data_IF_578723995227
#
_entry.id   IF_578723995227
#
_cell.length_a   1.000
_cell.length_b   1.000
_cell.length_c   1.000
_cell.angle_alpha   90.00
_cell.angle_beta   90.00
_cell.angle_gamma   90.00
#
_symmetry.space_group_name_H-M   'P 1'
#
loop_
_entity.id
_entity.type
_entity.pdbx_description
1 polymer ?
#
# COMPACT_ATOMS: atom_id res chain seq x y z
N UNK A 1 -27.59 -1.97 6.35
CA UNK A 1 -27.28 -0.72 6.11
C UNK A 1 -25.79 -1.12 4.97
N UNK A 2 -25.67 -0.61 3.73
CA UNK A 2 -24.17 -1.32 3.01
C UNK A 2 -23.18 -0.49 3.77
N UNK A 3 -21.78 -1.43 4.29
CA UNK A 3 -21.13 -1.27 4.53
C UNK A 3 -19.59 -0.23 4.55
N UNK A 4 -20.12 0.31 3.27
CA UNK A 4 -18.89 0.98 2.16
C UNK A 4 -19.76 1.69 1.12
N UNK A 5 -19.92 2.78 0.80
CA UNK A 5 -20.52 3.99 -0.21
C UNK A 5 -20.10 3.42 -1.41
N UNK A 6 -21.17 3.26 -2.23
CA UNK A 6 -20.39 3.16 -3.61
C UNK A 6 -19.29 3.69 -4.11
N UNK A 7 -19.01 5.00 -3.60
CA UNK A 7 -17.96 6.36 -3.71
C UNK A 7 -17.29 6.43 -3.02
N UNK A 8 -16.72 5.20 -2.36
CA UNK A 8 -15.77 5.06 -1.07
C UNK A 8 -14.66 5.71 -1.02
N UNK A 9 -14.03 7.16 -0.16
CA UNK A 9 -13.23 7.38 0.27
C UNK A 9 -11.77 6.61 -0.56
N UNK A 10 -11.89 5.33 -0.34
CA UNK A 10 -10.58 4.62 -0.20
C UNK A 10 -10.27 3.85 -1.84
N UNK A 11 -11.75 4.74 -2.41
CA UNK A 11 -11.49 4.40 -4.24
C UNK A 11 -11.66 5.41 -4.79
N UNK A 12 -11.27 6.39 -3.85
CA UNK A 12 -11.60 7.44 -4.67
C UNK A 12 -10.77 7.85 -5.53
N UNK A 13 -9.15 7.54 -5.88
CA UNK A 13 -8.33 7.92 -6.61
C UNK A 13 -8.23 7.13 -8.08
N UNK A 14 -9.33 5.87 -7.90
CA UNK A 14 -10.33 5.36 -8.72
C UNK A 14 -11.09 5.55 -9.73
N UNK A 15 -12.20 6.60 -9.00
CA UNK A 15 -13.47 6.62 -9.65
C UNK A 15 -13.48 7.93 -10.03
N UNK A 16 -12.58 8.69 -9.33
CA UNK A 16 -11.82 10.83 -10.43
C UNK A 16 -11.76 10.31 -11.05
N UNK A 17 -10.21 9.44 -11.59
CA UNK A 17 -10.24 9.38 -12.89
C UNK A 17 -11.18 8.43 -14.26
N UNK A 18 -11.29 7.71 -13.61
CA UNK A 18 -12.74 6.37 -14.09
C UNK A 18 -14.10 6.42 -13.74
N UNK A 19 -14.79 6.70 -14.18
CA UNK A 19 -16.33 7.40 -13.32
C UNK A 19 -17.04 6.14 -13.35
N UNK A 20 -16.96 5.50 -14.67
CA UNK A 20 -17.16 4.26 -15.07
C UNK A 20 -17.02 3.10 -13.99
N UNK A 21 -15.83 2.89 -13.41
CA UNK A 21 -15.74 2.00 -12.77
C UNK A 21 -16.07 1.42 -11.28
N UNK A 22 -16.76 2.60 -10.69
CA UNK A 22 -17.79 2.21 -9.42
C UNK A 22 -19.06 1.26 -9.78
N UNK A 23 -19.64 1.39 -10.89
CA UNK A 23 -20.37 0.62 -11.80
C UNK A 23 -20.31 -0.27 -12.35
N UNK A 24 -19.43 -0.75 -12.69
CA UNK A 24 -18.47 -1.76 -13.71
C UNK A 24 -18.85 -2.74 -12.51
N UNK A 25 -17.68 -1.99 -10.86
CA UNK A 25 -17.29 -2.79 -9.94
C UNK A 25 -18.39 -3.52 -9.09
N UNK A 26 -19.96 -3.00 -9.04
CA UNK A 26 -20.46 -3.44 -8.77
C UNK A 26 -21.41 -4.60 -9.60
N UNK A 27 -20.97 -4.71 -10.27
CA UNK A 27 -21.42 -6.36 -11.29
C UNK A 27 -20.74 -7.08 -10.98
N UNK A 28 -19.38 -7.14 -10.29
CA UNK A 28 -18.59 -8.12 -9.54
C UNK A 28 -18.36 -8.68 -7.90
N UNK A 29 -18.11 -9.96 -7.86
CA UNK A 29 -18.49 -10.47 -6.84
C UNK A 29 -17.73 -9.65 -5.84
N UNK A 30 -17.81 -9.33 -4.20
CA UNK A 30 -17.00 -8.47 -3.25
C UNK A 30 -16.10 -10.34 -2.85
N UNK A 31 -15.01 -10.11 -3.50
CA UNK A 31 -13.76 -10.60 -2.74
C UNK A 31 -13.13 -9.90 -2.19
N UNK A 32 -12.58 -9.95 -0.90
CA UNK A 32 -11.89 -9.47 -0.25
C UNK A 32 -10.82 -10.20 0.23
N UNK A 33 -9.32 -9.93 0.06
CA UNK A 33 -8.37 -10.70 -0.19
C UNK A 33 -8.24 -10.63 1.17
N UNK A 34 -6.37 -11.96 1.28
CA UNK A 34 -6.06 -12.06 3.07
C UNK A 34 -5.56 -10.58 2.75
N UNK A 35 -4.59 -9.89 2.43
CA UNK A 35 -4.27 -8.61 2.43
C UNK A 35 -5.10 -7.64 3.09
N UNK A 36 -6.36 -7.57 2.15
CA UNK A 36 -6.89 -6.51 3.35
C UNK A 36 -7.85 -7.03 4.16
N UNK A 37 -8.12 -8.26 4.75
CA UNK A 37 -8.01 -8.94 5.99
C UNK A 37 -6.64 -8.54 7.29
N UNK A 38 -6.08 -8.98 6.66
CA UNK A 38 -4.93 -8.80 7.58
C UNK A 38 -4.82 -6.96 7.75
N UNK A 39 -4.83 -6.21 6.67
CA UNK A 39 -5.04 -5.04 6.75
C UNK A 39 -6.28 -4.69 8.31
N UNK A 40 -7.59 -4.92 7.92
CA UNK A 40 -8.42 -4.57 8.91
C UNK A 40 -7.86 -4.87 9.97
N UNK A 41 -7.82 -6.37 10.50
CA UNK A 41 -6.93 -7.03 12.20
C UNK A 41 -5.78 -5.98 12.28
N UNK A 42 -4.99 -5.23 11.87
CA UNK A 42 -3.75 -4.35 11.73
C UNK A 42 -4.56 -2.96 12.00
N UNK A 43 -5.35 -2.78 11.37
CA UNK A 43 -6.27 -1.24 11.88
C UNK A 43 -6.78 -1.44 13.46
N UNK A 44 -7.97 -2.76 13.73
CA UNK A 44 -8.38 -2.88 14.38
C UNK A 44 -7.09 -2.53 15.69
N UNK A 45 -5.79 -3.34 15.58
CA UNK A 45 -4.83 -3.16 16.88
C UNK A 45 -4.23 -1.78 16.91
N UNK A 46 -4.19 -0.86 15.84
CA UNK A 46 -4.07 0.59 15.87
C UNK A 46 -4.77 1.26 16.80
N UNK A 47 -6.43 1.14 16.53
CA UNK A 47 -7.33 1.97 17.06
C UNK A 47 -7.27 1.30 18.66
N UNK A 48 -7.07 -0.29 19.33
CA UNK A 48 -7.20 -0.89 20.28
C UNK A 48 -5.78 0.28 21.27
N UNK A 49 -4.94 0.12 20.75
CA UNK A 49 -3.69 0.85 21.09
C UNK A 49 -4.11 2.06 21.51
N UNK A 50 -4.76 3.12 20.36
CA UNK A 50 -4.62 4.19 20.40
C UNK A 50 -5.70 4.88 21.61
N UNK A 51 -6.95 3.61 21.59
CA UNK A 51 -7.84 3.87 22.51
C UNK A 51 -7.25 4.06 24.11
N UNK A 52 -6.24 3.26 23.87
CA UNK A 52 -5.47 2.45 25.14
C UNK A 52 -5.13 3.55 25.82
N UNK A 53 -4.30 4.65 24.84
CA UNK A 53 -3.50 5.97 24.98
C UNK A 53 -4.43 7.11 25.74
N UNK A 54 -5.61 7.16 25.06
CA UNK A 54 -5.96 8.64 24.95
C UNK A 54 -7.52 8.32 25.63
N UNK A 55 -7.77 7.21 26.10
CA UNK A 55 -9.19 7.13 26.93
C UNK A 55 -9.11 6.30 28.29
N UNK A 56 -9.73 6.51 29.48
CA UNK A 56 -10.05 5.68 30.53
C UNK A 56 -9.95 4.02 30.46
N UNK A 57 -9.78 3.42 29.31
CA UNK A 57 -9.61 2.13 29.17
C UNK A 57 -9.53 1.18 30.07
N UNK A 58 -10.22 0.41 30.72
CA UNK A 58 -9.57 -0.78 31.73
C UNK A 58 -8.38 -1.21 31.01
N UNK A 59 -6.95 -1.42 32.08
CA UNK A 59 -6.29 -2.83 31.35
C UNK A 59 -6.54 -3.94 31.54
N UNK A 60 -8.35 -4.56 32.07
CA UNK A 60 -8.38 -5.93 31.75
C UNK A 60 -9.33 -5.94 30.22
N UNK A 61 -9.80 -4.96 29.68
CA UNK A 61 -10.38 -4.68 28.63
C UNK A 61 -9.70 -5.13 27.63
N UNK A 62 -8.58 -3.83 27.63
CA UNK A 62 -7.11 -4.03 26.69
C UNK A 62 -6.78 -5.00 26.18
N UNK A 63 -6.31 -5.98 27.71
CA UNK A 63 -5.63 -7.61 27.19
C UNK A 63 -6.85 -8.24 26.65
N UNK A 64 -7.80 -8.73 26.98
CA UNK A 64 -9.04 -8.93 26.53
C UNK A 64 -9.10 -9.37 25.28
N UNK A 65 -9.38 -7.87 24.60
CA UNK A 65 -9.50 -7.45 23.08
C UNK A 65 -7.58 -7.69 22.19
N UNK A 66 -6.86 -7.41 23.14
CA UNK A 66 -5.70 -7.71 22.74
C UNK A 66 -4.98 -9.20 22.32
N UNK A 67 -5.40 -10.11 23.15
CA UNK A 67 -5.12 -11.35 23.32
C UNK A 67 -6.47 -12.01 22.27
N UNK A 68 -7.59 -11.57 22.04
CA UNK A 68 -8.34 -11.94 20.70
C UNK A 68 -7.58 -11.56 19.55
N UNK A 69 -7.25 -10.27 19.14
CA UNK A 69 -6.31 -10.20 17.71
C UNK A 69 -5.49 -11.64 17.87
N UNK A 70 -4.60 -11.21 18.91
CA UNK A 70 -3.61 -12.23 18.62
C UNK A 70 -3.69 -13.63 17.96
N UNK A 71 -5.05 -13.98 18.73
CA UNK A 71 -5.23 -15.10 18.44
C UNK A 71 -5.61 -15.66 16.83
N UNK A 72 -6.45 -14.55 16.36
CA UNK A 72 -6.34 -14.46 14.92
C UNK A 72 -5.08 -15.25 13.91
N UNK A 73 -5.45 -15.82 12.70
CA UNK A 73 -4.46 -16.67 12.57
C UNK A 73 -3.92 -15.67 11.28
N UNK A 74 -4.10 -14.61 10.97
CA UNK A 74 -3.44 -13.22 10.13
C UNK A 74 -2.44 -12.61 10.94
N UNK A 75 -2.61 -12.75 12.20
CA UNK A 75 -1.53 -12.23 13.38
C UNK A 75 -0.25 -12.91 13.02
N UNK A 76 0.44 -11.48 13.11
CA UNK A 76 2.05 -11.72 13.31
C UNK A 76 3.18 -11.04 13.98
N UNK A 77 4.06 -11.02 14.57
CA UNK A 77 4.73 -10.13 15.62
C UNK A 77 4.95 -8.61 15.05
N UNK A 78 4.91 -8.57 13.77
CA UNK A 78 5.77 -7.17 13.18
C UNK A 78 4.64 -6.60 13.21
N UNK A 79 3.10 -7.06 13.53
CA UNK A 79 2.06 -6.48 13.09
C UNK A 79 1.96 -5.41 14.42
N UNK A 80 2.66 -5.76 15.32
CA UNK A 80 2.37 -5.05 16.90
C UNK A 80 3.78 -3.99 16.86
N UNK A 81 4.98 -4.76 16.35
CA UNK A 81 5.94 -3.19 15.86
C UNK A 81 5.53 -2.23 14.88
N UNK A 82 4.61 -2.33 14.33
CA UNK A 82 4.16 -1.49 13.23
C UNK A 82 2.82 -0.89 13.59
N UNK A 83 2.36 -1.60 14.52
CA UNK A 83 1.09 -0.77 14.92
C UNK A 83 1.35 0.11 16.12
N UNK A 84 2.90 -0.11 16.84
CA UNK A 84 3.41 0.17 17.64
C UNK A 84 4.10 2.30 17.41
N UNK A 85 4.92 1.92 15.60
CA UNK A 85 5.13 3.30 15.23
C UNK A 85 3.61 4.16 15.31
N UNK A 86 2.49 4.01 14.57
CA UNK A 86 1.74 4.38 14.28
C UNK A 86 1.28 5.42 15.53
N UNK A 87 0.99 4.27 16.51
CA UNK A 87 0.79 5.20 17.91
C UNK A 87 1.79 6.06 18.49
N UNK A 88 3.57 5.33 18.40
CA UNK A 88 4.27 6.49 18.40
C UNK A 88 4.11 8.37 18.13
N UNK A 89 4.10 7.66 16.73
CA UNK A 89 3.98 8.71 15.80
C UNK A 89 2.46 9.71 16.38
N UNK A 90 1.40 9.68 16.71
CA UNK A 90 0.37 10.26 17.17
C UNK A 90 0.88 10.92 18.34
N UNK A 91 1.56 9.87 19.31
CA UNK A 91 1.87 10.61 20.56
C UNK A 91 2.57 12.13 20.50
N UNK A 92 3.63 12.05 19.51
CA UNK A 92 4.68 12.93 19.24
C UNK A 92 3.84 14.08 18.89
N UNK A 93 2.89 13.86 17.94
CA UNK A 93 2.02 15.01 17.37
C UNK A 93 0.92 15.39 18.44
N UNK A 94 0.53 14.94 19.01
CA UNK A 94 -0.13 15.15 20.29
C UNK A 94 0.29 16.19 22.00
N UNK A 95 1.75 15.72 21.56
CA UNK A 95 2.62 16.42 22.62
C UNK A 95 3.67 17.53 22.31
N UNK A 96 3.32 17.64 20.73
CA UNK A 96 3.80 19.14 20.17
C UNK A 96 3.16 20.18 20.06
N UNK A 97 1.61 20.08 20.53
CA UNK A 97 0.51 20.92 20.66
C UNK A 97 0.93 21.59 22.35
N UNK A 98 0.83 22.70 22.60
CA UNK A 98 0.74 23.34 23.80
C UNK A 98 -0.62 22.72 24.55
N UNK A 99 -1.54 23.43 23.92
CA UNK A 99 -2.64 23.06 24.75
C UNK A 99 -2.84 21.28 23.92
N UNK A 100 -3.28 20.13 24.89
CA UNK A 100 -4.24 19.46 24.38
C UNK A 100 -5.15 19.02 23.60
N UNK A 101 -4.60 18.66 22.54
CA UNK A 101 -5.68 18.37 21.43
C UNK A 101 -7.15 17.40 22.14
N UNK A 102 -8.44 17.88 21.12
CA UNK A 102 -8.77 16.39 20.99
C UNK A 102 -8.71 15.47 20.18
N UNK A 103 -9.07 14.39 20.35
CA UNK A 103 -7.97 13.04 19.59
C UNK A 103 -9.57 12.24 18.93
N UNK A 104 -10.45 12.30 17.76
CA UNK A 104 -11.47 11.25 17.45
C UNK A 104 -10.40 9.82 17.01
N UNK A 105 -11.13 8.94 16.98
CA UNK A 105 -10.53 7.55 16.33
C UNK A 105 -11.37 6.61 15.85
N UNK A 106 -11.40 6.17 14.64
CA UNK A 106 -12.27 5.60 14.10
C UNK A 106 -13.61 6.13 13.83
N UNK A 107 -13.74 7.55 13.38
CA UNK A 107 -14.63 8.03 12.95
C UNK A 107 -15.28 8.26 11.83
N UNK A 108 -16.42 8.14 11.43
CA UNK A 108 -17.31 8.36 10.23
C UNK A 108 -17.32 9.50 9.70
N UNK A 109 -17.06 9.90 9.01
CA UNK A 109 -17.05 11.06 8.04
C UNK A 109 -18.24 11.39 7.60
N UNK A 110 -18.58 12.53 7.05
CA UNK A 110 -19.95 12.51 6.08
C UNK A 110 -19.05 13.99 5.14
N UNK A 111 -18.99 13.21 4.00
CA UNK A 111 -18.80 13.97 2.72
C UNK A 111 -19.40 14.34 1.87
N UNK A 112 -21.24 13.86 2.21
CA UNK A 112 -22.09 13.62 0.55
C UNK A 112 -22.41 15.39 0.89
N UNK A 113 -21.64 16.05 0.92
CA UNK A 113 -22.53 17.82 0.14
C UNK A 113 -21.01 17.45 -1.04
N UNK A 114 -20.46 16.87 -1.12
CA UNK A 114 -19.18 16.49 -2.52
C UNK A 114 -19.30 15.31 -2.75
N UNK A 115 -20.01 14.25 -2.88
CA UNK A 115 -19.89 12.99 -3.05
C UNK A 115 -21.28 12.79 -2.81
N UNK A 116 -22.02 12.06 -3.86
CA UNK A 116 -23.60 11.26 -3.54
C UNK A 116 -23.57 10.04 -2.49
N UNK A 117 -23.72 10.36 -1.48
CA UNK A 117 -23.97 9.04 -0.53
C UNK A 117 -22.67 8.82 0.57
N UNK A 118 -22.15 10.04 0.06
CA UNK A 118 -20.49 9.77 0.50
C UNK A 118 -20.52 9.82 2.23
N UNK A 119 -19.62 8.60 2.54
CA UNK A 119 -18.81 8.53 3.72
C UNK A 119 -17.86 7.56 3.90
N UNK A 120 -17.14 7.39 4.70
CA UNK A 120 -15.77 7.19 5.23
C UNK A 120 -15.36 7.32 6.90
N UNK A 121 -14.90 6.00 7.23
CA UNK A 121 -14.40 6.22 8.15
C UNK A 121 -12.61 6.79 8.56
N UNK A 122 -12.42 7.44 9.37
CA UNK A 122 -11.04 7.88 9.46
C UNK A 122 -10.57 7.54 10.65
N UNK A 123 -9.44 6.93 10.84
CA UNK A 123 -8.52 6.15 11.68
C UNK A 123 -8.28 7.03 13.10
N UNK A 124 -8.11 7.91 12.53
CA UNK A 124 -7.69 9.24 13.77
C UNK A 124 -7.33 10.60 12.98
N UNK A 125 -8.11 11.56 14.08
CA UNK A 125 -8.46 12.96 13.71
C UNK A 125 -8.31 13.28 14.87
N UNK A 126 -7.08 15.08 14.42
CA UNK A 126 -6.59 15.69 15.54
C UNK A 126 -7.47 17.07 15.36
N UNK A 127 -7.72 17.59 16.55
CA UNK A 127 -8.31 18.69 16.27
C UNK A 127 -7.66 20.00 17.50
N UNK A 128 -6.82 20.84 16.85
CA UNK A 128 -6.05 21.75 17.64
C UNK A 128 -6.35 23.25 17.12
N UNK A 129 -6.62 23.86 18.19
CA UNK A 129 -6.96 25.18 17.59
C UNK A 129 -7.80 25.56 16.07
N UNK A 130 -6.98 26.28 14.68
CA UNK A 130 -7.42 26.01 13.83
C UNK A 130 -6.76 25.22 12.82
N UNK A 131 -6.26 24.25 13.07
CA UNK A 131 -5.95 22.75 12.56
C UNK A 131 -6.53 21.84 12.52
N UNK A 132 -7.01 21.33 11.52
CA UNK A 132 -7.76 19.58 11.40
C UNK A 132 -6.97 18.51 10.94
N UNK A 133 -6.04 17.72 11.46
CA UNK A 133 -5.30 16.64 11.19
C UNK A 133 -5.51 15.51 11.04
N UNK A 134 -5.32 14.82 9.47
CA UNK A 134 -6.18 13.63 9.43
C UNK A 134 -4.89 12.38 9.35
N UNK A 135 -4.71 11.36 10.57
CA UNK A 135 -3.95 10.72 10.27
C UNK A 135 -4.19 8.99 9.78
N UNK A 136 -3.83 8.57 8.87
CA UNK A 136 -4.02 7.16 8.39
C UNK A 136 -3.33 6.29 8.36
N UNK A 137 -3.53 5.33 8.81
CA UNK A 137 -2.56 4.01 8.52
C UNK A 137 -2.33 3.30 7.80
N UNK A 138 -1.24 2.84 7.01
CA UNK A 138 -1.03 2.10 6.01
C UNK A 138 -0.77 0.48 6.54
N UNK A 139 -1.18 -0.56 6.55
CA UNK A 139 -0.73 -1.92 6.49
C UNK A 139 0.26 -2.78 5.11
N UNK A 140 -0.06 -2.00 4.09
CA UNK A 140 0.19 -2.62 3.44
C UNK A 140 1.88 -2.66 2.96
N UNK A 141 2.62 -3.13 1.95
CA UNK A 141 4.11 -3.35 1.51
C UNK A 141 4.23 -2.93 0.37
N UNK A 142 3.32 -3.14 -0.76
CA UNK A 142 3.32 -3.51 -2.14
C UNK A 142 3.38 -2.08 -2.81
N UNK A 143 2.82 -1.03 -2.47
CA UNK A 143 2.50 0.18 -2.77
C UNK A 143 3.50 1.49 -1.70
N UNK A 144 3.64 2.31 -2.05
CA UNK A 144 3.95 3.32 -1.29
C UNK A 144 2.81 4.55 -1.40
N UNK A 145 2.22 5.04 -0.56
CA UNK A 145 0.92 5.33 -0.23
C UNK A 145 1.36 6.92 -0.30
N UNK A 146 1.45 8.22 -0.84
CA UNK A 146 1.59 9.35 -0.74
C UNK A 146 0.76 10.07 0.01
N UNK A 147 0.72 11.48 0.81
CA UNK A 147 -0.32 12.17 1.34
C UNK A 147 -0.38 13.31 0.66
N UNK A 148 0.25 13.66 -0.22
CA UNK A 148 0.33 14.86 -1.27
C UNK A 148 -0.76 14.61 -1.80
N UNK A 149 -1.90 15.51 -2.09
CA UNK A 149 -2.97 15.49 -2.25
C UNK A 149 -3.61 14.39 -3.05
N UNK A 150 -3.45 13.58 -1.70
CA UNK A 150 -3.98 12.24 -1.85
C UNK A 150 -5.80 12.17 -1.08
N UNK A 151 -6.48 11.51 -2.39
CA UNK A 151 -8.26 12.30 -2.88
C UNK A 151 -8.70 11.38 -1.18
N UNK A 152 -8.32 10.28 -0.57
CA UNK A 152 -8.74 9.53 0.50
C UNK A 152 -9.20 10.56 1.57
N UNK A 153 -7.47 11.00 2.01
CA UNK A 153 -7.50 11.95 2.82
C UNK A 153 -8.15 13.47 2.87
N UNK A 154 -8.36 14.25 1.26
CA UNK A 154 -8.64 15.16 1.24
C UNK A 154 -10.58 14.64 1.74
N UNK A 155 -11.17 13.90 1.13
CA UNK A 155 -12.06 13.41 1.42
C UNK A 155 -13.00 13.59 2.83
N UNK A 156 -11.53 12.65 3.69
CA UNK A 156 -12.16 12.84 4.94
C UNK A 156 -11.75 13.78 5.45
N UNK A 157 -11.06 14.51 5.22
CA UNK A 157 -10.99 15.76 5.85
C UNK A 157 -12.08 17.17 5.86
N UNK A 158 -12.20 16.91 4.23
CA UNK A 158 -14.30 17.63 4.02
C UNK A 158 -14.58 16.97 4.87
N UNK A 159 -15.45 15.98 5.12
CA UNK A 159 -16.15 15.25 5.96
C UNK A 159 -16.09 15.69 7.65
N UNK A 160 -14.41 15.81 8.49
CA UNK A 160 -14.54 16.24 9.35
C UNK A 160 -14.53 17.55 9.81
N UNK A 161 -14.29 18.52 8.44
CA UNK A 161 -14.53 20.10 8.82
C UNK A 161 -16.03 19.88 8.76
N UNK A 162 -16.77 19.26 7.87
CA UNK A 162 -18.27 19.09 7.99
C UNK A 162 -18.86 18.86 9.45
N UNK A 163 -18.36 17.82 9.94
CA UNK A 163 -18.73 17.53 11.16
C UNK A 163 -18.53 18.51 12.42
N UNK A 164 -17.69 18.67 12.46
CA UNK A 164 -17.27 19.95 13.46
C UNK A 164 -17.15 21.57 12.85
N UNK A 165 -17.70 21.74 11.98
CA UNK A 165 -17.75 22.99 11.64
C UNK A 165 -18.33 24.12 12.41
N UNK A 166 -19.52 23.60 13.71
CA UNK A 166 -20.04 24.22 14.55
C UNK A 166 -19.36 24.62 16.10
N UNK A 167 -17.91 23.71 16.02
CA UNK A 167 -17.25 24.12 17.42
C UNK A 167 -15.90 24.39 17.11
N UNK A 168 -15.58 24.26 15.49
CA UNK A 168 -13.99 24.80 15.06
C UNK A 168 -13.98 25.33 13.33
N UNK A 169 -13.11 26.28 13.87
CA UNK A 169 -12.98 27.14 12.38
C UNK A 169 -11.79 26.58 11.94
N UNK A 170 -11.18 25.66 10.79
CA UNK A 170 -10.24 25.36 10.85
C UNK A 170 -10.04 26.34 9.53
N UNK A 171 -8.32 26.53 9.78
CA UNK A 171 -7.81 27.43 8.65
C UNK A 171 -6.54 26.76 7.98
N UNK A 172 -5.68 25.69 8.64
CA UNK A 172 -4.86 24.37 8.36
C UNK A 172 -5.57 23.10 8.42
N UNK A 173 -5.48 22.27 7.31
CA UNK A 173 -5.23 20.97 7.06
C UNK A 173 -4.25 19.81 7.30
N UNK A 174 -3.88 19.46 7.57
CA UNK A 174 -2.84 18.65 7.93
C UNK A 174 -3.25 17.10 7.66
N UNK A 175 -2.67 15.85 6.51
CA UNK A 175 -2.91 15.00 6.41
C UNK A 175 -1.40 13.96 6.36
N UNK A 176 -1.50 12.59 6.97
CA UNK A 176 -0.38 12.07 6.99
C UNK A 176 -0.57 10.75 6.97
N UNK A 177 0.33 9.53 6.13
CA UNK A 177 -0.06 8.29 5.76
C UNK A 177 0.97 8.01 6.65
N UNK A 178 0.64 6.84 7.55
CA UNK A 178 1.68 5.93 8.19
C UNK A 178 1.77 4.67 7.93
N UNK A 179 2.85 4.32 7.18
CA UNK A 179 2.94 3.72 6.31
C UNK A 179 3.94 2.49 6.60
N UNK A 180 5.09 1.80 8.15
CA UNK A 180 5.49 1.74 8.64
C UNK A 180 5.92 -0.05 7.87
N UNK A 181 5.87 -0.64 7.49
CA UNK A 181 6.61 -1.56 6.54
C UNK A 181 7.08 -1.48 5.23
N UNK A 182 6.93 -0.37 5.08
CA UNK A 182 7.85 0.34 4.02
C UNK A 182 8.45 1.46 4.66
N UNK A 183 8.88 1.66 5.85
CA UNK A 183 9.83 2.89 6.34
C UNK A 183 9.19 4.54 5.57
N UNK A 184 7.12 4.70 5.48
CA UNK A 184 6.80 5.43 4.65
C UNK A 184 6.20 5.92 5.83
N UNK A 185 6.26 7.79 5.97
CA UNK A 185 5.68 8.25 6.60
C UNK A 185 5.73 9.87 6.23
N UNK A 186 4.11 10.01 5.23
CA UNK A 186 4.05 10.84 3.88
C UNK A 186 3.28 12.07 4.82
N UNK A 187 3.39 12.98 4.72
CA UNK A 187 3.01 14.24 5.18
C UNK A 187 2.29 15.09 4.05
N UNK A 188 1.47 16.29 4.38
CA UNK A 188 0.73 16.73 3.56
C UNK A 188 0.55 18.06 4.05
N UNK A 189 0.22 19.33 3.47
CA UNK A 189 -0.52 20.45 4.69
C UNK A 189 -0.94 21.56 3.27
N UNK A 190 -2.30 21.78 3.82
CA UNK A 190 -3.04 22.60 2.47
C UNK A 190 -4.15 23.66 3.32
N UNK A 191 -4.74 24.57 2.78
CA UNK A 191 -5.27 25.38 3.48
C UNK A 191 -6.89 25.12 3.18
N UNK A 192 -7.78 25.02 4.67
CA UNK A 192 -8.72 24.82 4.30
C UNK A 192 -9.60 25.14 3.04
N UNK A 193 -9.19 26.41 1.73
CA UNK A 193 -10.22 26.86 1.18
C UNK A 193 -9.45 26.13 0.00
N UNK A 194 -8.46 25.91 -0.29
CA UNK A 194 -8.20 25.09 -1.49
C UNK A 194 -8.37 23.53 -0.84
N UNK A 195 -8.65 22.60 -0.13
CA UNK A 195 -9.59 22.27 -0.05
C UNK A 195 -10.99 22.26 -0.39
N UNK A 196 -11.85 22.96 0.32
CA UNK A 196 -12.91 23.19 -0.15
C UNK A 196 -13.19 23.52 -2.00
N UNK A 197 -12.38 23.93 -2.71
CA UNK A 197 -12.35 24.34 -3.59
C UNK A 197 -11.74 23.12 -4.60
N UNK A 198 -10.98 22.20 -3.82
CA UNK A 198 -10.82 20.92 -4.64
C UNK A 198 -12.10 20.17 -4.78
N UNK A 199 -12.83 20.18 -3.97
CA UNK A 199 -14.01 19.57 -3.21
C UNK A 199 -15.25 19.66 -4.11
N UNK A 200 -15.37 21.12 -4.71
CA UNK A 200 -16.23 21.51 -5.68
C UNK A 200 -15.74 21.69 -6.85
N UNK A 201 -14.73 21.88 -7.45
CA UNK A 201 -14.24 22.10 -8.54
C UNK A 201 -13.43 20.53 -9.28
N UNK A 202 -13.21 19.49 -8.18
CA UNK A 202 -12.90 18.37 -8.83
C UNK A 202 -13.51 17.01 -8.52
N UNK A 203 -13.88 16.96 -7.35
CA UNK A 203 -14.52 15.78 -6.69
C UNK A 203 -16.02 15.75 -6.77
N UNK A 204 -16.89 17.04 -6.56
CA UNK A 204 -18.03 17.22 -6.67
C UNK A 204 -18.56 16.52 -8.34
N UNK A 205 -17.84 17.43 -9.36
CA UNK A 205 -18.59 16.79 -10.69
C UNK A 205 -17.74 15.36 -11.40
N UNK A 206 -16.80 14.87 -10.95
CA UNK A 206 -16.52 13.47 -10.83
C UNK A 206 -17.50 12.70 -10.16
N UNK A 207 -17.63 12.34 -9.03
CA UNK A 207 -18.57 12.13 -8.28
C UNK A 207 -19.72 12.24 -8.80
N UNK A 208 -20.29 13.22 -9.03
CA UNK A 208 -21.49 13.12 -9.82
C UNK A 208 -21.77 12.41 -11.17
N UNK A 209 -20.57 12.35 -12.02
CA UNK A 209 -20.67 11.77 -13.31
C UNK A 209 -20.42 10.07 -12.73
N UNK A 210 -19.78 9.62 -11.90
CA UNK A 210 -19.66 8.12 -11.34
C UNK A 210 -20.95 7.81 -10.81
N UNK A 211 -22.10 9.01 -9.94
CA UNK A 211 -23.13 8.29 -9.12
C UNK A 211 -24.40 7.79 -10.18
N UNK A 212 -24.08 8.80 -11.35
CA UNK A 212 -25.49 8.60 -12.39
C UNK A 212 -25.56 7.09 -12.88
N UNK A 213 -26.20 6.56 -14.00
CA UNK A 213 -26.41 5.84 -13.99
C UNK A 213 -26.18 5.82 -15.88
N UNK A 214 -25.52 6.57 -16.38
CA UNK A 214 -25.09 7.04 -17.53
C UNK A 214 -24.14 8.11 -17.79
N UNK A 215 -23.77 8.24 -19.00
CA UNK A 215 -22.23 9.09 -19.08
C UNK A 215 -21.39 9.27 -18.86
N UNK A 216 -20.60 7.67 -18.26
CA UNK A 216 -19.53 7.57 -17.33
C UNK A 216 -18.24 7.32 -18.56
N UNK A 217 -17.41 7.99 -18.13
CA UNK A 217 -15.90 8.24 -18.80
C UNK A 217 -14.98 6.48 -17.97
N UNK A 218 -14.64 5.76 -18.90
CA UNK A 218 -13.67 4.44 -18.83
C UNK A 218 -12.46 5.30 -19.25
N UNK A 219 -11.42 5.36 -18.13
CA UNK A 219 -10.11 5.58 -18.70
C UNK A 219 -9.01 4.39 -17.67
N UNK A 220 -8.29 3.48 -18.53
CA UNK A 220 -6.75 2.99 -17.96
C UNK A 220 -5.99 3.82 -17.65
N UNK A 221 -5.24 3.63 -16.38
CA UNK A 221 -3.93 4.13 -15.56
C UNK A 221 -3.93 3.65 -14.43
N UNK A 222 -3.31 4.07 -13.69
CA UNK A 222 -2.58 3.12 -11.90
C UNK A 222 -3.49 2.72 -11.34
N UNK A 223 -4.42 3.87 -11.70
CA UNK A 223 -5.82 2.87 -11.15
C UNK A 223 -6.49 1.76 -11.28
N UNK A 224 -6.16 1.28 -12.19
CA UNK A 224 -6.31 -0.09 -12.83
C UNK A 224 -6.15 -1.35 -11.84
N UNK A 225 -4.96 -1.39 -10.80
CA UNK A 225 -4.76 -2.15 -10.56
C UNK A 225 -5.16 -3.22 -9.60
N UNK A 226 -6.21 -2.30 -8.39
CA UNK A 226 -7.37 -2.18 -7.64
C UNK A 226 -8.78 -2.50 -8.29
N UNK A 227 -8.57 -1.95 -9.34
CA UNK A 227 -10.56 -2.03 -10.22
C UNK A 227 -10.38 -3.92 -9.96
N UNK A 228 -11.88 -4.49 -9.77
CA UNK A 228 -12.17 -6.08 -9.79
C UNK A 228 -12.36 -6.11 -11.11
N UNK A 229 -12.91 -4.75 -12.33
CA UNK A 229 -12.96 -5.36 -13.62
C UNK A 229 -11.42 -5.95 -14.27
N UNK A 230 -10.50 -4.95 -13.99
CA UNK A 230 -9.26 -5.29 -14.16
C UNK A 230 -9.08 -6.02 -15.23
N UNK A 231 -9.14 -7.70 -15.32
CA UNK A 231 -8.99 -8.66 -16.08
C UNK A 231 -10.03 -8.44 -17.28
N UNK A 232 -10.69 -8.02 -17.07
CA UNK A 232 -11.66 -8.36 -18.15
C UNK A 232 -12.61 -6.60 -19.30
N UNK A 233 -11.63 -5.70 -18.31
CA UNK A 233 -12.30 -4.69 -18.72
C UNK A 233 -11.52 -3.79 -20.46
N UNK A 234 -12.49 -3.76 -21.07
CA UNK A 234 -12.14 -3.58 -22.38
C UNK A 234 -11.38 -2.10 -22.92
N UNK A 235 -11.75 -0.95 -21.87
CA UNK A 235 -10.50 0.10 -22.32
C UNK A 235 -9.22 0.15 -21.52
N UNK A 236 -8.82 -0.92 -20.76
CA UNK A 236 -7.33 -1.39 -20.07
C UNK A 236 -6.89 -2.15 -21.42
N UNK A 237 -7.56 -3.08 -21.69
CA UNK A 237 -7.00 -4.67 -23.12
C UNK A 237 -6.38 -3.14 -23.92
N UNK A 238 -7.52 -2.19 -25.04
CA UNK A 238 -7.29 -1.22 -25.54
C UNK A 238 -6.32 -0.13 -25.55
N UNK A 239 -5.90 0.23 -24.11
CA UNK A 239 -4.87 0.82 -23.38
C UNK A 239 -3.43 0.18 -23.78
N UNK A 240 -3.48 -1.06 -24.03
CA UNK A 240 -2.47 -2.14 -24.00
C UNK A 240 -2.00 -2.16 -25.65
N UNK A 241 -3.38 -2.25 -26.25
CA UNK A 241 -3.10 -2.76 -28.21
C UNK A 241 -2.79 -1.32 -28.37
N UNK A 242 -2.60 0.19 -27.75
CA UNK A 242 -2.28 0.90 -28.45
C UNK A 242 -0.67 1.26 -28.77
N UNK A 243 -0.21 0.23 -28.06
CA UNK A 243 1.60 -0.22 -28.10
C UNK A 243 1.73 -0.92 -29.74
N UNK A 244 0.86 -1.17 -30.32
CA UNK A 244 1.22 -2.06 -31.67
C UNK A 244 1.78 -0.06 -32.62
N UNK A 245 1.20 0.68 -32.58
CA UNK A 245 1.59 2.06 -33.14
C UNK A 245 2.97 1.85 -33.08
N UNK A 246 3.61 1.08 -32.55
CA UNK A 246 5.14 1.34 -32.72
C UNK A 246 5.92 0.21 -33.83
N UNK A 247 4.65 -0.93 -34.35
CA UNK A 247 5.38 -2.30 -34.96
C UNK A 247 5.12 -1.53 -36.14
N UNK A 248 4.76 -0.42 -36.84
CA UNK A 248 4.91 -0.33 -37.83
C UNK A 248 5.61 0.98 -38.32
N UNK A 249 7.04 0.81 -37.70
CA UNK A 249 8.18 1.65 -38.00
C UNK A 249 9.57 1.03 -38.48
N UNK A 250 10.24 1.69 -39.05
CA UNK A 250 11.74 0.79 -39.46
C UNK A 250 12.03 -0.61 -38.60
N UNK A 251 12.06 -1.49 -39.06
CA UNK A 251 11.85 -2.83 -38.07
C UNK A 251 13.53 -3.31 -37.82
N UNK A 252 14.36 -2.02 -38.40
CA UNK A 252 15.92 -2.87 -37.36
C UNK A 252 16.45 -2.69 -36.15
N UNK A 253 16.18 -1.45 -35.78
CA UNK A 253 16.35 -1.37 -34.17
C UNK A 253 15.45 -0.13 -33.43
N UNK A 254 15.13 -0.35 -32.23
CA UNK A 254 14.20 0.70 -31.61
C UNK A 254 15.05 1.39 -31.41
N UNK A 255 14.40 3.10 -30.70
CA UNK A 255 15.56 4.27 -30.56
C UNK A 255 15.61 4.02 -28.72
N UNK A 256 16.43 5.18 -28.47
CA UNK A 256 16.67 4.97 -26.87
C UNK A 256 14.61 5.54 -26.14
N UNK A 257 14.56 6.23 -27.22
CA UNK A 257 13.11 7.18 -26.77
C UNK A 257 12.04 5.98 -26.86
N UNK A 258 11.94 5.32 -27.51
CA UNK A 258 10.93 3.96 -27.81
C UNK A 258 11.18 2.84 -26.12
N UNK A 259 12.56 2.78 -26.21
CA UNK A 259 13.07 1.84 -24.86
C UNK A 259 12.25 2.41 -24.68
N UNK A 260 12.44 3.43 -23.82
CA UNK A 260 12.03 4.59 -22.50
C UNK A 260 10.52 3.95 -22.29
N UNK A 261 9.73 4.51 -23.58
CA UNK A 261 8.41 4.40 -23.42
C UNK A 261 7.70 3.29 -23.47
N UNK A 262 8.72 1.87 -23.68
CA UNK A 262 7.97 0.38 -23.44
C UNK A 262 8.36 0.39 -22.03
N UNK A 263 9.73 0.88 -21.58
CA UNK A 263 9.89 0.86 -20.15
C UNK A 263 8.82 0.97 -19.38
N UNK A 264 8.22 2.16 -19.59
CA UNK A 264 7.24 3.01 -18.88
C UNK A 264 6.34 2.22 -18.30
N UNK A 265 5.54 1.50 -19.91
CA UNK A 265 4.33 0.77 -20.09
C UNK A 265 4.47 -0.54 -19.76
N UNK A 266 6.14 -1.35 -19.71
CA UNK A 266 6.30 -2.51 -19.61
C UNK A 266 5.53 -3.88 -17.91
N UNK A 267 5.68 -2.16 -16.46
CA UNK A 267 5.02 -3.37 -15.65
C UNK A 267 3.44 -2.88 -15.77
N UNK A 268 3.19 -2.56 -16.67
CA UNK A 268 1.53 -2.18 -16.67
C UNK A 268 0.67 -3.78 -17.43
N UNK A 269 2.01 -3.71 -18.32
CA UNK A 269 1.92 -4.62 -19.26
C UNK A 269 1.83 -6.32 -18.38
N UNK A 270 2.86 -6.55 -17.41
CA UNK A 270 2.99 -7.49 -17.12
C UNK A 270 2.19 -8.16 -15.84
N UNK A 271 1.71 -6.69 -15.41
CA UNK A 271 0.72 -7.01 -14.43
C UNK A 271 -0.80 -7.29 -15.14
N UNK A 272 -0.98 -6.84 -15.91
CA UNK A 272 -2.37 -6.95 -16.67
C UNK A 272 -2.41 -8.43 -17.69
N UNK A 273 -1.04 -8.58 -17.69
CA UNK A 273 -0.84 -10.13 -18.19
C UNK A 273 -1.36 -11.02 -17.37
N UNK A 274 -0.65 -11.04 -16.32
CA UNK A 274 -1.35 -11.90 -14.64
C UNK A 274 -2.53 -12.05 -14.73
N UNK A 275 -3.06 -10.55 -13.97
CA UNK A 275 -4.42 -10.47 -14.32
C UNK A 275 -5.26 -11.35 -15.40
N UNK A 276 -4.82 -11.56 -16.04
CA UNK A 276 -5.64 -12.24 -17.04
C UNK A 276 -5.74 -13.72 -17.41
N UNK A 277 -4.19 -13.97 -16.95
CA UNK A 277 -3.92 -15.40 -16.80
C UNK A 277 -4.84 -16.50 -15.15
N UNK A 278 -4.80 -15.28 -14.31
CA UNK A 278 -5.37 -15.74 -12.90
C UNK A 278 -6.94 -15.58 -13.31
N UNK A 279 -7.75 -14.74 -14.09
CA UNK A 279 -8.75 -14.71 -14.12
C UNK A 279 -9.05 -16.18 -15.06
N UNK A 280 -7.92 -16.41 -16.38
CA UNK A 280 -8.61 -17.36 -17.25
C UNK A 280 -8.57 -18.64 -16.21
N UNK A 281 -7.50 -19.00 -15.34
CA UNK A 281 -7.13 -19.81 -14.82
C UNK A 281 -8.77 -20.39 -13.68
N UNK A 282 -9.23 -19.18 -13.48
CA UNK A 282 -10.36 -19.43 -12.09
C UNK A 282 -11.70 -19.84 -13.18
N UNK A 283 -11.77 -19.25 -13.99
CA UNK A 283 -13.01 -19.44 -15.32
C UNK A 283 -12.19 -20.88 -15.87
N UNK A 284 -12.03 -21.38 -15.93
CA UNK A 284 -11.44 -23.03 -16.96
C UNK A 284 -11.62 -24.12 -15.26
N UNK A 285 -11.26 -23.75 -13.66
CA UNK A 285 -11.72 -24.36 -12.72
C UNK A 285 -13.47 -24.20 -13.17
N UNK A 286 -13.59 -23.40 -13.02
CA UNK A 286 -15.18 -22.95 -13.05
C UNK A 286 -16.20 -23.74 -13.77
N UNK A 287 -15.43 -24.27 -15.07
CA UNK A 287 -15.82 -25.22 -16.17
C UNK A 287 -15.93 -24.37 -17.37
N UNK A 288 -15.74 -23.02 -17.63
CA UNK A 288 -15.50 -22.53 -18.47
C UNK A 288 -14.61 -22.66 -19.77
N UNK A 289 -15.07 -22.81 -20.89
CA UNK A 289 -13.86 -23.27 -22.04
C UNK A 289 -13.48 -21.80 -22.17
N UNK A 290 -11.80 -22.02 -22.00
CA UNK A 290 -10.82 -20.55 -22.55
C UNK A 290 -9.90 -21.34 -23.46
N UNK A 291 -10.57 -20.90 -25.01
CA UNK A 291 -9.70 -21.36 -25.97
C UNK A 291 -8.44 -21.35 -26.55
N UNK A 292 -7.73 -22.53 -26.31
CA UNK A 292 -6.89 -22.54 -26.21
C UNK A 292 -5.59 -22.72 -25.07
N UNK A 293 -6.31 -22.54 -23.89
CA UNK A 293 -5.97 -22.63 -22.84
C UNK A 293 -6.51 -23.57 -21.70
N UNK A 294 -6.29 -24.61 -20.62
CA UNK A 294 -6.56 -25.07 -20.03
C UNK A 294 -5.74 -25.13 -18.36
N UNK A 295 -6.51 -25.66 -17.56
CA UNK A 295 -6.20 -25.63 -16.06
C UNK A 295 -5.83 -27.02 -15.89
N UNK A 296 -4.66 -27.44 -15.55
CA UNK A 296 -3.88 -28.51 -14.87
C UNK A 296 -3.02 -28.81 -13.84
N UNK A 297 -3.27 -29.98 -12.91
CA UNK A 297 -2.20 -29.31 -11.70
C UNK A 297 -1.45 -29.17 -11.91
N UNK A 298 -0.57 -28.57 -10.63
CA UNK A 298 0.86 -27.90 -11.11
C UNK A 298 2.03 -29.09 -10.56
N UNK A 299 2.97 -28.86 -10.95
CA UNK A 299 4.47 -29.97 -10.27
C UNK A 299 3.94 -29.99 -8.74
N UNK A 300 3.66 -31.52 -8.20
CA UNK A 300 3.37 -31.48 -6.48
C UNK A 300 4.99 -31.73 -6.14
N UNK A 301 5.19 -30.78 -5.36
CA UNK A 301 6.56 -31.14 -4.11
C UNK A 301 6.08 -32.55 -3.15
N UNK A 302 7.70 -32.81 -3.12
CA UNK A 302 6.85 -34.17 -2.25
C UNK A 302 7.52 -33.60 -0.68
N UNK A 303 6.53 -33.57 0.10
CA UNK A 303 6.73 -33.34 1.49
C UNK A 303 6.65 -34.32 2.82
N UNK A 304 7.33 -34.48 3.98
CA UNK A 304 6.88 -35.41 4.65
C UNK A 304 5.54 -34.79 5.50
N UNK A 305 4.75 -36.31 5.75
CA UNK A 305 3.38 -35.48 6.44
C UNK A 305 3.40 -35.09 7.54
N UNK A 306 4.11 -35.49 8.55
CA UNK A 306 4.97 -34.87 9.77
C UNK A 306 6.19 -34.57 9.55
N UNK A 307 6.93 -33.59 10.19
CA UNK A 307 8.50 -33.38 9.44
C UNK A 307 9.01 -33.80 10.56
N UNK A 308 8.45 -33.67 11.76
CA UNK A 308 9.03 -33.84 13.62
C UNK A 308 9.23 -35.65 13.68
N UNK A 309 8.18 -36.10 13.26
CA UNK A 309 7.94 -37.70 13.25
C UNK A 309 8.92 -38.18 12.12
N UNK A 310 9.04 -37.62 10.76
CA UNK A 310 9.99 -38.03 10.18
C UNK A 310 11.29 -38.34 10.55
N UNK A 311 11.61 -37.08 11.34
CA UNK A 311 12.78 -36.48 11.69
C UNK A 311 13.58 -37.56 12.66
N UNK A 312 12.34 -37.93 13.72
CA UNK A 312 12.67 -38.74 14.57
C UNK A 312 13.13 -40.54 13.88
N UNK A 313 11.99 -40.65 12.98
CA UNK A 313 12.26 -42.24 12.71
C UNK A 313 13.25 -42.48 11.71
N UNK A 314 14.22 -41.43 11.21
CA UNK A 314 15.61 -41.34 10.61
C UNK A 314 16.73 -41.33 11.76
N UNK A 315 16.51 -40.88 12.38
CA UNK A 315 17.66 -40.82 13.11
C UNK A 315 17.27 -42.53 14.68
N UNK A 316 16.67 -42.48 14.75
CA UNK A 316 16.38 -44.35 15.19
C UNK A 316 16.41 -45.29 14.32
N UNK A 317 16.37 -45.04 12.65
CA UNK A 317 16.79 -45.83 12.03
C UNK A 317 18.66 -45.79 11.53
N UNK A 318 19.45 -45.03 12.60
CA UNK A 318 20.56 -44.53 12.45
C UNK A 318 21.50 -43.89 11.50
N UNK A 319 20.47 -42.86 11.19
CA UNK A 319 21.29 -41.23 10.39
C UNK A 319 21.23 -40.86 11.46
N UNK A 320 23.11 -40.15 11.52
CA UNK A 320 23.71 -38.83 12.27
C UNK A 320 22.69 -37.94 11.89
N UNK A 321 21.98 -37.24 13.39
CA UNK A 321 21.27 -36.17 13.25
C UNK A 321 21.90 -34.92 12.74
N UNK A 322 22.78 -34.87 12.70
CA UNK A 322 24.55 -33.62 12.07
C UNK A 322 23.61 -33.93 10.70
N UNK A 323 23.46 -34.94 9.73
CA UNK A 323 23.45 -34.79 8.39
C UNK A 323 21.41 -34.33 8.16
N UNK A 324 20.96 -34.50 9.04
CA UNK A 324 19.91 -33.85 8.85
C UNK A 324 19.26 -32.33 9.04
N UNK A 325 20.28 -31.55 9.66
CA UNK A 325 20.22 -30.04 9.61
C UNK A 325 21.72 -29.46 8.91
N UNK A 326 20.82 -28.74 8.38
CA UNK A 326 21.89 -27.37 7.29
C UNK A 326 22.19 -26.33 8.87
N UNK A 327 23.19 -26.28 9.44
CA UNK A 327 23.87 -24.83 10.29
C UNK A 327 23.95 -24.02 9.20
N UNK A 328 23.38 -22.87 9.10
CA UNK A 328 23.10 -21.36 8.35
C UNK A 328 23.45 -20.45 9.24
N UNK A 329 24.60 -19.45 9.22
CA UNK A 329 24.86 -18.57 9.89
C UNK A 329 23.97 -17.49 9.72
N UNK A 330 22.98 -17.18 11.32
CA UNK A 330 22.06 -16.30 10.57
C UNK A 330 22.79 -14.99 9.55
N UNK A 331 21.48 -14.13 9.10
CA UNK A 331 21.67 -12.78 8.64
C UNK A 331 22.33 -11.62 9.47
N UNK A 332 22.94 -10.98 8.59
CA UNK A 332 23.09 -9.36 10.01
C UNK A 332 21.60 -9.16 10.52
N UNK A 333 20.77 -8.97 9.72
CA UNK A 333 19.58 -8.60 10.57
C UNK A 333 18.51 -9.18 11.73
N UNK A 334 19.43 -10.62 11.63
CA UNK A 334 18.87 -11.81 12.52
C UNK A 334 19.03 -11.83 13.50
N UNK A 335 20.64 -12.01 13.25
CA UNK A 335 21.70 -11.43 14.76
C UNK A 335 21.22 -10.10 15.30
N UNK A 336 21.30 -9.10 14.54
CA UNK A 336 20.85 -8.20 15.42
C UNK A 336 19.60 -7.99 16.16
N UNK A 337 18.51 -8.54 15.64
CA UNK A 337 17.37 -8.67 16.12
C UNK A 337 17.59 -10.15 17.47
N UNK A 338 18.38 -10.64 17.30
CA UNK A 338 18.44 -11.69 17.99
C UNK A 338 19.23 -11.10 19.65
N UNK A 339 20.09 -10.36 19.29
CA UNK A 339 20.78 -9.45 20.69
C UNK A 339 20.55 -8.65 20.99
N UNK A 340 19.53 -7.92 20.29
CA UNK A 340 19.60 -6.34 20.54
C UNK A 340 20.74 -5.60 19.49
N UNK A 341 19.72 -4.71 18.78
CA UNK A 341 20.88 -2.95 18.37
C UNK A 341 21.75 -2.73 19.05
N UNK A 342 21.80 -2.17 19.95
CA UNK A 342 22.62 -1.78 21.26
C UNK A 342 23.97 -2.71 20.86
N UNK A 343 23.65 -4.17 21.43
CA UNK A 343 24.62 -5.12 21.98
C UNK A 343 25.44 -5.24 20.65
N UNK A 344 24.30 -5.63 19.10
CA UNK A 344 25.08 -6.14 18.60
C UNK A 344 26.35 -4.71 17.66
N UNK A 345 25.87 -3.65 17.81
CA UNK A 345 26.76 -2.11 17.43
C UNK A 345 28.32 -2.25 18.23
N UNK A 346 27.52 -2.85 19.67
CA UNK A 346 29.20 -2.19 20.37
C UNK A 346 30.06 -3.76 20.24
N UNK A 347 29.24 -4.97 19.58
CA UNK A 347 30.12 -5.83 19.90
C UNK A 347 30.98 -6.40 17.96
N UNK A 348 30.20 -6.02 16.88
CA UNK A 348 30.88 -5.91 15.59
C UNK A 348 30.20 -4.52 14.49
N UNK A 349 29.37 -3.64 15.31
CA UNK A 349 29.30 -2.15 14.46
C UNK A 349 30.03 -1.87 13.61
N UNK A 350 31.62 -1.73 13.83
CA UNK A 350 33.11 -1.15 13.20
C UNK A 350 33.29 -2.38 12.05
N UNK A 351 32.81 -3.84 12.32
CA UNK A 351 33.03 -4.59 11.22
C UNK A 351 31.81 -4.90 10.05
N UNK A 352 30.65 -4.30 10.64
CA UNK A 352 29.43 -4.01 9.53
C UNK A 352 29.82 -3.20 8.14
N UNK A 353 29.61 -3.58 6.93
CA UNK A 353 30.15 -2.56 5.67
C UNK A 353 29.28 -2.75 5.16
N UNK A 354 28.81 -1.12 4.42
CA UNK A 354 27.49 -1.31 3.37
C UNK A 354 28.42 -1.58 1.48
N UNK A 355 28.10 -2.92 1.59
CA UNK A 355 28.59 -2.95 0.15
C UNK A 355 27.42 -1.88 -0.44
N UNK A 356 28.04 -1.49 -1.92
CA UNK A 356 27.32 -0.95 -3.04
C UNK A 356 26.47 -2.08 -3.73
N UNK A 357 25.01 -1.75 -3.70
CA UNK A 357 24.36 -2.56 -4.48
C UNK A 357 24.33 -2.58 -5.95
N UNK A 358 23.67 -3.66 -6.37
CA UNK A 358 23.49 -4.06 -7.97
C UNK A 358 23.56 -2.80 -8.88
N UNK A 359 23.63 -2.14 -9.62
CA UNK A 359 23.14 -1.25 -10.60
C UNK A 359 21.59 -1.52 -10.77
N UNK A 360 20.57 -0.97 -10.78
CA UNK A 360 19.74 -1.28 -10.83
C UNK A 360 18.82 0.16 -11.92
N UNK A 361 17.97 -0.23 -12.87
CA UNK A 361 16.97 0.76 -13.39
C UNK A 361 15.82 1.08 -13.10
N UNK A 362 15.74 2.25 -12.78
CA UNK A 362 14.51 3.19 -11.95
C UNK A 362 14.72 4.34 -13.17
N UNK A 363 12.80 4.71 -12.52
CA UNK A 363 12.45 6.05 -13.43
C UNK A 363 13.05 7.27 -13.05
N UNK A 364 13.74 8.34 -13.94
CA UNK A 364 14.00 9.37 -13.51
C UNK A 364 13.57 10.12 -12.69
N UNK A 365 12.86 10.21 -11.90
CA UNK A 365 12.35 10.79 -10.35
C UNK A 365 12.56 10.15 -9.29
N UNK A 366 13.61 8.84 -8.84
CA UNK A 366 14.02 8.53 -8.20
C UNK A 366 15.37 9.32 -7.76
N UNK A 367 14.92 9.48 -6.40
CA UNK A 367 15.51 10.13 -5.49
C UNK A 367 16.78 9.83 -5.62
N UNK A 368 18.02 8.72 -5.64
CA UNK A 368 19.02 8.23 -6.31
C UNK A 368 19.80 8.94 -7.14
N UNK A 369 20.81 9.44 -6.41
CA UNK A 369 21.82 9.97 -8.03
C UNK A 369 22.32 9.07 -9.69
N UNK A 370 21.96 9.14 -10.26
CA UNK A 370 22.61 8.46 -11.61
C UNK A 370 23.94 8.00 -11.84
N UNK A 371 24.31 6.96 -11.63
CA UNK A 371 25.26 6.27 -12.45
C UNK A 371 25.78 5.88 -13.70
N UNK A 372 26.98 6.03 -13.88
CA UNK A 372 27.21 5.54 -15.52
C UNK A 372 28.99 4.86 -15.27
N UNK A 373 28.87 3.81 -16.38
CA UNK A 373 30.30 3.59 -16.56
C UNK A 373 30.92 4.63 -17.56
N UNK A 374 30.65 5.15 -18.00
CA UNK A 374 31.46 6.69 -18.66
C UNK A 374 32.10 6.99 -17.88
N UNK A 375 33.63 7.34 -17.63
CA UNK A 375 34.79 7.83 -17.07
C UNK A 375 33.89 8.89 -16.96
N UNK A 376 33.94 9.94 -15.77
CA UNK A 376 33.77 11.39 -15.24
C UNK A 376 34.59 11.94 -15.84
N UNK A 377 34.49 13.44 -16.77
CA UNK A 377 36.21 14.40 -16.99
C UNK A 377 37.15 13.91 -16.13
N UNK A 378 37.14 14.55 -14.56
CA UNK A 378 37.70 13.98 -13.87
C UNK A 378 38.76 12.97 -13.74
N UNK A 379 38.03 11.92 -14.32
CA UNK A 379 38.75 10.71 -14.43
C UNK A 379 39.81 10.87 -15.15
N UNK A 380 39.23 11.35 -17.03
CA UNK A 380 39.35 11.25 -18.26
C UNK A 380 40.84 11.92 -18.06
N UNK A 381 40.86 13.49 -17.12
CA UNK A 381 42.30 14.29 -17.09
C UNK A 381 42.97 14.07 -15.84
N UNK A 382 42.72 13.01 -14.99
CA UNK A 382 43.85 12.37 -14.24
C UNK A 382 44.59 11.35 -14.26
N UNK A 383 44.19 10.83 -15.50
CA UNK A 383 45.22 9.88 -16.61
C UNK A 383 46.35 10.58 -17.09
N UNK A 384 46.24 11.78 -17.65
CA UNK A 384 46.91 12.06 -18.80
C UNK A 384 48.28 13.21 -17.43
N UNK A 385 48.36 13.25 -16.08
CA UNK A 385 49.41 13.83 -15.32
C UNK A 385 50.46 12.53 -15.02
N UNK A 386 50.62 11.86 -15.30
CA UNK A 386 52.15 11.11 -15.07
C UNK A 386 52.88 10.92 -15.95
N UNK A 387 53.79 12.11 -16.19
CA UNK A 387 55.18 11.59 -16.88
C UNK A 387 55.83 12.59 -16.20
#
# INVERSE_FOLDING_TARGET
MASHALLSASSSHRWLHCTGAPRLEATFPDTTSEYAKEGTLAHELCELKLKKYTTAMAKGTYTRTYNKIKKNELWAPEMDETTDVYLEYIKSIMLSYKVAPVVVIEKRVDFSQYVPEGFGTADCIILAGDTLHIIDYKHGKGVVVDADHNPQMMLYALGAMHDYSLLYKFNTIKMTIVQPRVNNISEFEMSSDELRKWGEEVAAPKAKEAYEMEGHTFEAGAWCGFCRAKAQCRTRCEHFDALHVFTSQDPRLISLEELGTYLEHGKDIESWYKDIKEYALSESLAGADVPGWKAVEGRGSRAFQDGDTAIQTLINGGVDESILYERKVLTLAQIEKAIGKKEFNELVGDQVVKNPGKPTLVVDTDKRPRITNQPSAAQVFNTNGGN
#
